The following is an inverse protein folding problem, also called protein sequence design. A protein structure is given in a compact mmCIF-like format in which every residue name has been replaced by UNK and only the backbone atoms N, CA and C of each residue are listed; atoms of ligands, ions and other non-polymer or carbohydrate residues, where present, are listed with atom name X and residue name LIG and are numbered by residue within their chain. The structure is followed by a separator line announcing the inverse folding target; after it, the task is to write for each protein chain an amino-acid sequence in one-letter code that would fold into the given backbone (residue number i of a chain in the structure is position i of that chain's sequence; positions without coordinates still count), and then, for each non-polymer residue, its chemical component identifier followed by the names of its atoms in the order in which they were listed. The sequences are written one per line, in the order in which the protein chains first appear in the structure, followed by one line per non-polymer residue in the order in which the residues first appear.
data_IF_909491786969
#
_entry.id   IF_909491786969
#
_cell.length_a   1.000
_cell.length_b   1.000
_cell.length_c   1.000
_cell.angle_alpha   90.00
_cell.angle_beta   90.00
_cell.angle_gamma   90.00
#
_symmetry.space_group_name_H-M   'P 1'
#
loop_
_entity.id
_entity.type
_entity.pdbx_description
1 polymer ?
#
# COMPACT_ATOMS: atom_id res chain seq x y z
N UNK A 1 -20.81 -19.23 -19.88
CA UNK A 1 -19.80 -19.60 -18.52
C UNK A 1 -20.04 -18.51 -18.04
N UNK A 2 -20.46 -18.79 -16.78
CA UNK A 2 -20.56 -17.71 -15.57
C UNK A 2 -18.68 -17.94 -14.66
N UNK A 3 -17.88 -17.58 -14.67
CA UNK A 3 -16.92 -17.83 -13.96
C UNK A 3 -17.24 -17.77 -12.85
N UNK A 4 -17.20 -18.29 -11.46
CA UNK A 4 -16.79 -17.77 -10.01
C UNK A 4 -15.79 -16.85 -9.78
N UNK A 5 -16.32 -15.57 -9.92
CA UNK A 5 -16.05 -14.26 -8.84
C UNK A 5 -15.57 -14.64 -7.29
N UNK A 6 -16.00 -15.31 -6.77
CA UNK A 6 -16.00 -15.72 -5.41
C UNK A 6 -14.78 -15.82 -4.77
N UNK A 7 -13.26 -15.93 -5.14
CA UNK A 7 -12.46 -15.89 -4.91
C UNK A 7 -10.80 -15.62 -5.87
N UNK A 8 -11.25 -14.73 -6.66
CA UNK A 8 -9.97 -14.43 -7.18
C UNK A 8 -9.26 -13.81 -6.70
N UNK A 9 -7.85 -14.08 -5.50
CA UNK A 9 -7.10 -13.39 -4.63
C UNK A 9 -6.03 -13.64 -5.80
N UNK A 10 -5.49 -12.44 -5.22
CA UNK A 10 -4.31 -12.23 -6.04
C UNK A 10 -3.23 -12.99 -4.64
N UNK A 11 -2.19 -13.99 -5.31
CA UNK A 11 -1.13 -14.67 -4.61
C UNK A 11 0.14 -14.09 -4.70
N UNK A 12 0.87 -13.69 -3.74
CA UNK A 12 2.35 -13.17 -4.28
C UNK A 12 3.36 -14.21 -3.21
N UNK A 13 4.12 -14.99 -3.19
CA UNK A 13 4.57 -15.70 -2.46
C UNK A 13 3.88 -16.47 -1.49
N UNK A 14 3.51 -16.35 -0.42
CA UNK A 14 3.12 -16.88 0.98
C UNK A 14 1.73 -15.60 1.44
N UNK A 15 1.70 -14.80 0.52
CA UNK A 15 0.79 -13.72 0.87
C UNK A 15 -0.50 -13.62 -0.16
N UNK A 16 -1.73 -13.42 0.51
CA UNK A 16 -3.00 -13.27 -0.06
C UNK A 16 -3.92 -12.26 -0.31
N UNK A 17 -4.53 -11.71 -1.21
CA UNK A 17 -4.40 -10.27 -1.35
C UNK A 17 -6.04 -10.51 -2.19
N UNK A 18 -6.92 -9.64 -1.64
CA UNK A 18 -8.72 -9.64 -1.94
C UNK A 18 -8.37 -8.04 -3.11
N UNK A 19 -7.71 -7.57 -2.75
CA UNK A 19 -7.50 -6.16 -3.92
C UNK A 19 -6.03 -6.16 -4.95
N UNK A 20 -6.85 -6.25 -6.41
CA UNK A 20 -5.19 -6.08 -7.23
C UNK A 20 -4.86 -4.09 -7.36
N UNK A 21 -5.64 -3.64 -6.83
CA UNK A 21 -4.90 -2.15 -6.70
C UNK A 21 -4.19 -2.24 -5.97
N UNK A 22 -2.85 -1.79 -6.82
CA UNK A 22 -1.45 -1.74 -6.56
C UNK A 22 -1.17 -0.54 -5.95
N UNK A 23 -0.94 0.42 -4.96
CA UNK A 23 -0.97 2.05 -4.75
C UNK A 23 0.55 2.07 -4.73
N UNK A 24 0.91 3.71 -5.89
CA UNK A 24 2.72 3.58 -5.60
C UNK A 24 1.94 5.30 -4.92
N UNK A 25 3.64 5.04 -3.80
CA UNK A 25 3.66 6.53 -3.27
C UNK A 25 4.40 7.45 -3.57
N UNK A 26 5.02 7.45 -5.29
CA UNK A 26 6.20 8.15 -5.67
C UNK A 26 5.74 9.73 -5.60
N UNK A 27 4.58 9.81 -6.19
CA UNK A 27 3.32 12.01 -5.83
C UNK A 27 2.95 12.11 -5.41
N UNK A 28 2.53 11.12 -3.90
CA UNK A 28 1.56 11.51 -3.03
C UNK A 28 2.24 11.77 -1.79
N UNK A 29 1.07 12.82 -1.21
CA UNK A 29 1.58 13.38 0.51
C UNK A 29 1.45 12.79 1.36
N UNK A 30 1.87 12.20 2.24
CA UNK A 30 2.09 11.42 3.30
C UNK A 30 0.37 11.24 3.77
N UNK A 31 -0.23 12.29 3.89
CA UNK A 31 -1.65 12.33 4.04
C UNK A 31 -2.40 11.44 3.69
N UNK A 32 -1.92 11.58 1.97
CA UNK A 32 -3.03 10.60 0.99
C UNK A 32 -2.38 9.24 0.71
N UNK A 33 -1.64 9.06 1.15
CA UNK A 33 -1.26 7.37 1.82
C UNK A 33 -1.78 6.86 2.52
N UNK A 34 -2.25 7.73 4.11
CA UNK A 34 -3.30 7.46 5.05
C UNK A 34 -4.82 7.43 4.14
N UNK A 35 -5.15 8.25 3.55
CA UNK A 35 -6.44 8.25 3.11
C UNK A 35 -6.78 7.25 1.99
N UNK A 36 -5.42 6.55 1.74
CA UNK A 36 -5.77 5.53 0.27
C UNK A 36 -5.73 4.62 1.27
N UNK A 37 -4.85 3.80 2.25
CA UNK A 37 -5.01 3.25 3.36
C UNK A 37 -6.45 2.80 4.08
N UNK A 38 -7.22 4.20 4.58
CA UNK A 38 -8.36 3.84 4.96
C UNK A 38 -9.34 3.60 4.30
N UNK A 39 -10.01 4.54 2.98
CA UNK A 39 -10.57 4.86 2.42
C UNK A 39 -10.54 3.33 1.20
N UNK A 40 -9.86 3.63 0.64
CA UNK A 40 -9.39 2.36 -0.84
C UNK A 40 -8.80 1.42 0.06
N UNK A 41 -9.12 0.61 0.88
CA UNK A 41 -8.90 -0.47 1.57
C UNK A 41 -7.91 -1.23 0.94
N UNK A 42 -6.98 -0.21 0.19
CA UNK A 42 -5.49 -0.45 -0.33
C UNK A 42 -4.64 -1.62 0.75
N UNK A 43 -4.18 -2.88 0.04
CA UNK A 43 -3.43 -3.88 0.56
C UNK A 43 -2.09 -4.15 -0.08
N UNK A 44 -1.56 -3.34 -0.86
CA UNK A 44 -0.49 -3.24 -1.16
C UNK A 44 0.04 -1.86 -1.88
N UNK A 45 0.88 -1.20 -1.10
CA UNK A 45 1.65 0.35 -0.96
C UNK A 45 3.13 0.26 -1.57
N UNK A 46 3.04 0.55 -2.81
CA UNK A 46 5.16 0.40 -3.14
C UNK A 46 5.88 2.10 -2.47
N UNK A 47 6.47 1.95 -2.05
CA UNK A 47 7.51 3.11 -1.16
C UNK A 47 8.86 3.02 -1.40
N UNK A 48 9.36 4.13 -2.04
CA UNK A 48 10.99 4.11 -2.06
C UNK A 48 11.70 4.93 -0.87
N UNK A 49 12.76 3.72 -0.63
CA UNK A 49 13.29 4.52 0.57
C UNK A 49 14.61 5.41 0.27
N UNK A 50 14.94 6.28 0.81
CA UNK A 50 15.93 6.95 0.69
C UNK A 50 16.75 7.02 1.68
N UNK A 51 18.02 7.81 1.82
CA UNK A 51 18.59 7.82 3.07
C UNK A 51 17.80 8.57 3.53
N UNK A 52 18.08 8.91 4.95
CA UNK A 52 17.44 10.11 5.97
C UNK A 52 18.67 10.91 5.81
N UNK A 53 18.47 12.30 5.65
CA UNK A 53 19.47 12.76 5.84
C UNK A 53 18.16 13.99 6.90
N UNK A 54 19.72 14.10 8.43
CA UNK A 54 19.13 14.52 9.35
C UNK A 54 18.06 15.88 9.92
N UNK A 55 17.35 16.05 8.51
CA UNK A 55 15.95 17.45 8.39
C UNK A 55 15.41 16.97 8.37
N UNK A 56 14.08 17.65 9.04
CA UNK A 56 12.66 17.73 9.47
C UNK A 56 11.78 16.88 8.51
N UNK A 57 11.96 15.99 7.04
CA UNK A 57 11.54 15.12 6.60
C UNK A 57 10.85 13.67 6.83
N UNK A 58 9.82 14.09 7.03
CA UNK A 58 8.29 13.01 7.96
C UNK A 58 8.91 11.58 7.41
N UNK A 59 9.35 10.54 8.15
CA UNK A 59 9.50 9.47 8.23
C UNK A 59 8.57 8.72 7.59
N UNK A 60 8.86 8.43 6.16
CA UNK A 60 7.67 7.43 5.50
C UNK A 60 7.50 5.96 6.40
N UNK A 61 7.87 5.35 7.31
CA UNK A 61 7.86 4.29 8.07
C UNK A 61 6.61 4.34 9.24
N UNK A 62 6.92 5.88 9.80
CA UNK A 62 6.04 6.35 10.62
C UNK A 62 4.41 6.53 10.30
N UNK A 63 4.33 6.11 8.59
CA UNK A 63 2.71 5.81 8.03
C UNK A 63 2.62 4.13 7.50
N UNK A 64 3.09 3.29 7.73
CA UNK A 64 2.81 1.92 7.98
C UNK A 64 2.26 1.29 8.98
N UNK A 65 1.01 0.68 8.51
CA UNK A 65 0.42 -0.01 9.79
C UNK A 65 1.51 -0.79 10.20
N UNK A 66 1.57 -0.98 11.60
CA UNK A 66 2.60 -2.10 12.23
C UNK A 66 2.67 -3.66 11.76
N UNK A 67 1.28 -3.85 11.58
CA UNK A 67 0.64 -5.26 11.17
C UNK A 67 -0.64 -5.28 10.31
#
# INVERSE_FOLDING_TARGET
MQENLKNDKLKIGKYEFDSRFILGSGKYSLELIKSAIEEAKTQIITLALRRANTGEIANILDYIPKN
#
